data_IF_817669240813
#
_entry.id   IF_817669240813
#
_cell.length_a   1.000
_cell.length_b   1.000
_cell.length_c   1.000
_cell.angle_alpha   90.00
_cell.angle_beta   90.00
_cell.angle_gamma   90.00
#
_symmetry.space_group_name_H-M   'P 1'
#
loop_
_entity.id
_entity.type
_entity.pdbx_description
1 polymer ?
#
# COMPACT_ATOMS: atom_id res chain seq x y z
N UNK A 1 64.24 4.58 51.16
CA UNK A 1 63.11 4.18 52.00
C UNK A 1 62.47 5.24 51.34
N UNK A 2 61.58 4.80 49.72
CA UNK A 2 60.61 6.39 49.24
C UNK A 2 59.46 5.56 49.47
N UNK A 3 58.53 5.66 50.07
CA UNK A 3 56.72 5.84 50.16
C UNK A 3 56.31 6.43 48.97
N UNK A 4 55.65 5.60 48.21
CA UNK A 4 54.47 5.62 47.12
C UNK A 4 53.44 6.23 47.92
N UNK A 5 52.96 7.45 47.58
CA UNK A 5 51.27 7.29 48.13
C UNK A 5 50.49 6.39 47.23
N UNK A 6 49.67 5.74 47.68
CA UNK A 6 48.23 5.11 47.36
C UNK A 6 47.29 6.30 46.44
N UNK A 7 47.29 6.06 45.01
CA UNK A 7 46.20 5.91 44.19
C UNK A 7 45.00 6.40 44.94
N UNK A 8 44.74 7.43 44.58
CA UNK A 8 43.20 7.73 45.33
C UNK A 8 42.37 6.75 44.04
N UNK A 9 41.61 5.72 43.68
CA UNK A 9 40.94 5.21 43.63
C UNK A 9 39.56 5.86 43.06
N UNK A 10 39.37 6.19 41.39
CA UNK A 10 38.32 7.32 41.31
C UNK A 10 37.04 6.20 41.37
N UNK A 11 36.12 6.89 42.21
CA UNK A 11 34.95 5.92 42.04
C UNK A 11 34.41 5.64 41.06
N UNK A 12 34.48 4.24 40.08
CA UNK A 12 33.49 4.30 38.97
C UNK A 12 32.14 4.02 39.73
N UNK A 13 30.93 5.62 39.58
CA UNK A 13 30.10 5.60 39.93
C UNK A 13 29.17 4.52 39.25
N UNK A 14 28.75 3.51 39.75
CA UNK A 14 27.86 2.79 39.25
C UNK A 14 26.73 3.50 38.55
N UNK A 15 26.83 3.00 37.54
CA UNK A 15 25.50 3.53 36.71
C UNK A 15 23.71 2.58 37.13
N UNK A 16 23.58 2.73 37.71
CA UNK A 16 22.53 1.82 37.87
C UNK A 16 21.54 2.13 37.01
N UNK A 17 21.27 1.21 36.03
CA UNK A 17 20.14 0.93 35.05
C UNK A 17 18.85 0.76 35.94
N UNK A 18 18.15 1.88 35.05
CA UNK A 18 16.68 1.97 35.83
C UNK A 18 15.50 2.03 34.66
N UNK A 19 15.15 0.84 34.88
CA UNK A 19 13.65 0.55 34.25
C UNK A 19 12.94 1.47 33.19
N UNK A 20 12.79 2.55 34.44
CA UNK A 20 12.22 4.13 33.90
C UNK A 20 13.25 5.18 33.01
N UNK A 21 14.63 5.09 33.50
CA UNK A 21 15.11 5.92 32.67
C UNK A 21 15.40 5.10 30.93
N UNK A 22 15.75 3.74 31.18
CA UNK A 22 16.22 3.01 29.93
C UNK A 22 15.06 3.40 29.02
N UNK A 23 13.17 3.07 29.73
CA UNK A 23 12.26 3.10 28.89
C UNK A 23 12.41 4.48 28.10
N UNK A 24 12.46 5.35 29.06
CA UNK A 24 11.99 7.24 28.59
C UNK A 24 12.91 7.49 27.36
N UNK A 25 14.14 6.75 27.46
CA UNK A 25 15.21 7.00 26.64
C UNK A 25 15.24 6.11 25.16
N UNK A 26 14.44 5.67 25.01
CA UNK A 26 13.77 4.81 24.40
C UNK A 26 12.64 5.75 23.54
N UNK A 27 11.73 5.68 24.20
CA UNK A 27 11.09 7.00 24.01
C UNK A 27 11.18 8.07 23.55
N UNK A 28 12.37 8.84 24.17
CA UNK A 28 13.06 10.08 23.28
C UNK A 28 13.59 9.96 22.10
N UNK A 29 14.57 8.49 21.66
CA UNK A 29 14.69 8.36 20.80
C UNK A 29 13.42 8.32 19.41
N UNK A 30 12.87 7.42 20.06
CA UNK A 30 11.39 7.07 18.78
C UNK A 30 11.04 8.61 18.70
N UNK A 31 10.69 9.83 19.70
CA UNK A 31 9.92 10.96 19.14
C UNK A 31 11.00 11.55 18.76
N UNK A 32 12.40 11.51 18.54
CA UNK A 32 13.33 12.16 17.80
C UNK A 32 13.25 12.05 16.49
N UNK A 33 12.49 11.08 16.05
CA UNK A 33 12.31 10.14 15.06
C UNK A 33 14.28 9.23 14.58
N UNK A 34 14.71 9.25 15.69
CA UNK A 34 15.79 7.84 15.90
C UNK A 34 15.27 6.50 15.67
N UNK A 35 14.68 6.04 14.92
CA UNK A 35 14.15 4.92 14.86
C UNK A 35 14.65 3.23 15.16
N UNK A 36 15.74 4.02 14.37
CA UNK A 36 16.81 2.47 14.71
C UNK A 36 17.56 2.51 15.99
N UNK A 37 17.74 3.98 16.56
CA UNK A 37 18.19 3.74 17.94
C UNK A 37 16.78 3.59 18.80
N UNK A 38 15.87 3.92 18.89
CA UNK A 38 14.82 3.49 19.55
C UNK A 38 14.59 2.30 19.42
N UNK A 39 14.35 1.75 18.22
CA UNK A 39 14.04 0.16 18.57
C UNK A 39 15.71 -0.93 19.04
N UNK A 40 16.57 -0.20 18.98
CA UNK A 40 17.70 -0.96 19.93
C UNK A 40 17.28 -0.58 21.60
N UNK A 41 17.04 0.90 21.89
CA UNK A 41 16.89 0.75 23.16
C UNK A 41 15.88 0.21 23.54
N UNK A 42 14.71 -0.26 22.88
CA UNK A 42 13.47 -0.95 23.70
C UNK A 42 14.18 -2.36 23.72
N UNK A 43 14.79 -3.26 22.82
CA UNK A 43 15.48 -4.46 23.14
C UNK A 43 15.98 -4.62 24.01
N UNK A 44 16.80 -3.79 24.34
CA UNK A 44 18.01 -3.37 25.32
C UNK A 44 16.93 -3.58 26.92
N UNK A 45 15.65 -2.35 26.99
CA UNK A 45 14.73 -2.44 27.58
C UNK A 45 14.82 -4.22 28.13
N UNK A 46 13.99 -4.29 27.11
CA UNK A 46 13.34 -5.88 27.47
C UNK A 46 14.24 -7.06 27.94
N UNK A 47 15.33 -6.66 27.25
CA UNK A 47 16.16 -7.71 27.38
C UNK A 47 16.93 -7.45 29.26
N UNK A 48 16.88 -6.29 29.69
CA UNK A 48 17.13 -6.14 31.45
C UNK A 48 16.07 -6.11 32.37
N UNK A 49 14.95 -5.72 31.36
CA UNK A 49 13.36 -5.89 32.58
C UNK A 49 12.43 -6.41 31.67
N UNK A 50 12.61 -8.24 31.76
CA UNK A 50 11.59 -8.69 30.90
C UNK A 50 10.32 -8.88 31.61
N UNK A 51 9.85 -8.86 32.43
CA UNK A 51 8.98 -8.93 33.39
C UNK A 51 8.18 -7.58 33.86
N UNK A 52 9.01 -6.30 33.19
CA UNK A 52 8.39 -4.92 33.53
C UNK A 52 6.78 -4.85 32.67
N UNK A 53 5.91 -4.71 32.83
CA UNK A 53 4.73 -4.37 32.20
C UNK A 53 4.93 -3.43 30.89
N UNK A 54 5.32 -3.00 30.37
CA UNK A 54 5.60 -2.27 29.39
C UNK A 54 6.12 -2.92 28.64
N UNK A 55 6.52 -4.19 28.85
CA UNK A 55 7.32 -4.95 27.81
C UNK A 55 6.56 -5.39 26.59
N UNK A 56 5.10 -5.25 26.64
CA UNK A 56 4.40 -5.64 25.15
C UNK A 56 4.48 -4.08 24.45
N UNK A 57 4.42 -2.82 25.14
CA UNK A 57 4.28 -1.44 24.79
C UNK A 57 5.97 -1.25 24.08
N UNK A 58 6.81 -1.83 24.50
CA UNK A 58 8.01 -1.72 24.29
C UNK A 58 8.34 -2.94 23.07
N UNK A 59 8.11 -4.04 22.61
CA UNK A 59 7.86 -4.80 21.84
C UNK A 59 6.85 -4.03 20.57
N UNK A 60 5.84 -3.42 20.48
CA UNK A 60 5.25 -2.72 20.18
C UNK A 60 5.78 -1.92 19.41
N UNK A 61 6.39 -1.07 19.84
CA UNK A 61 6.87 0.02 19.57
C UNK A 61 8.19 0.11 18.47
N UNK A 62 8.91 -1.20 18.87
CA UNK A 62 9.58 -1.87 17.85
C UNK A 62 9.20 -2.35 16.86
N UNK A 63 8.52 -2.77 16.68
CA UNK A 63 7.17 -2.76 15.70
C UNK A 63 6.74 -1.56 14.75
N UNK A 64 6.56 -0.24 14.97
CA UNK A 64 6.70 1.20 15.00
C UNK A 64 7.67 1.77 14.22
N UNK A 65 8.74 1.59 15.14
CA UNK A 65 10.08 1.92 14.79
C UNK A 65 10.36 1.21 12.97
N UNK A 66 10.52 0.15 12.98
CA UNK A 66 10.64 -0.70 11.81
C UNK A 66 9.86 -0.57 10.55
N UNK A 67 8.26 0.17 11.08
CA UNK A 67 7.53 0.49 10.03
C UNK A 67 7.76 2.07 9.08
N UNK A 68 8.42 2.81 10.06
CA UNK A 68 8.93 3.99 10.25
C UNK A 68 10.16 4.34 9.04
N UNK A 69 11.11 2.84 9.30
CA UNK A 69 12.30 2.90 8.92
C UNK A 69 11.54 2.08 7.24
N UNK A 70 10.38 1.73 6.87
CA UNK A 70 9.60 1.12 5.78
C UNK A 70 10.35 -0.48 5.26
N UNK A 71 10.87 -1.10 6.83
CA UNK A 71 10.91 -2.33 7.15
C UNK A 71 9.45 -3.09 7.25
N UNK A 72 8.88 -3.51 6.58
CA UNK A 72 7.28 -3.28 6.53
C UNK A 72 7.24 -5.01 6.52
N UNK A 73 8.13 -5.62 6.48
CA UNK A 73 8.37 -7.50 6.44
C UNK A 73 8.80 -7.44 8.12
N UNK A 74 9.65 -6.67 8.49
CA UNK A 74 10.64 -6.70 10.07
C UNK A 74 9.31 -6.58 10.96
N UNK A 75 8.23 -5.36 10.73
CA UNK A 75 7.58 -4.49 11.03
C UNK A 75 6.40 -5.77 11.31
N UNK A 76 6.06 -6.65 10.40
CA UNK A 76 4.50 -7.74 10.16
C UNK A 76 5.02 -8.89 11.60
N UNK A 77 6.62 -8.90 11.47
CA UNK A 77 6.50 -10.01 12.30
C UNK A 77 6.24 -10.04 14.19
N UNK A 78 7.23 -8.18 14.25
CA UNK A 78 6.57 -8.26 15.54
C UNK A 78 5.35 -7.91 15.64
N UNK A 79 4.37 -7.17 15.09
CA UNK A 79 3.08 -7.06 15.17
C UNK A 79 2.17 -7.97 15.17
N UNK A 80 2.42 -9.38 14.18
CA UNK A 80 1.55 -10.48 14.38
C UNK A 80 2.34 -11.00 15.75
N UNK A 81 3.15 -11.85 16.08
CA UNK A 81 4.15 -11.97 17.53
C UNK A 81 3.33 -11.56 18.55
N UNK A 82 2.56 -10.10 18.77
CA UNK A 82 1.65 -9.18 19.37
C UNK A 82 0.19 -9.54 19.59
N UNK A 83 -0.07 -9.94 18.32
CA UNK A 83 -1.30 -10.24 18.44
C UNK A 83 -1.44 -11.60 18.46
N UNK A 84 -1.30 -12.45 18.01
CA UNK A 84 -1.23 -14.10 18.46
C UNK A 84 -0.88 -14.00 19.88
N UNK A 85 -0.61 -13.37 20.52
CA UNK A 85 0.17 -13.65 22.26
C UNK A 85 -0.95 -12.57 23.05
N UNK A 86 -1.49 -11.26 22.28
CA UNK A 86 -1.95 -10.06 23.34
C UNK A 86 -3.83 -10.26 22.98
N UNK A 87 -4.41 -11.33 21.64
CA UNK A 87 -5.41 -11.44 21.49
C UNK A 87 -6.13 -9.63 20.80
N UNK A 88 -7.66 -10.01 21.57
CA UNK A 88 -8.24 -8.88 21.16
C UNK A 88 -8.17 -7.87 22.71
N UNK A 89 -6.89 -7.88 23.07
CA UNK A 89 -6.63 -7.01 24.15
C UNK A 89 -6.16 -5.48 23.04
N UNK A 90 -6.23 -4.29 23.74
CA UNK A 90 -6.00 -2.95 23.17
C UNK A 90 -4.36 -2.87 22.16
N UNK A 91 -3.36 -3.85 22.74
CA UNK A 91 -2.22 -3.45 22.01
C UNK A 91 -2.29 -4.67 21.08
N UNK A 92 -3.21 -5.80 21.21
CA UNK A 92 -3.10 -6.60 20.08
C UNK A 92 -3.71 -6.13 18.66
N UNK A 93 -5.04 -5.64 19.62
CA UNK A 93 -6.31 -5.09 18.07
C UNK A 93 -5.07 -3.94 17.48
N UNK A 94 -4.38 -2.80 18.50
CA UNK A 94 -2.90 -1.69 17.73
C UNK A 94 -2.40 -2.91 16.72
N UNK A 95 -1.84 -3.78 17.24
CA UNK A 95 -1.04 -4.38 16.47
C UNK A 95 -1.77 -5.15 15.19
N UNK A 96 -2.74 -5.71 15.10
CA UNK A 96 -3.61 -5.79 14.13
C UNK A 96 -3.93 -4.74 12.91
N UNK A 97 -4.03 -3.83 13.51
CA UNK A 97 -4.22 -2.08 12.41
C UNK A 97 -2.51 -2.06 11.74
N UNK A 98 -2.14 -2.27 12.72
CA UNK A 98 -0.20 -1.74 12.11
C UNK A 98 0.06 -3.14 11.16
N UNK A 99 -0.20 -4.76 11.36
CA UNK A 99 -0.13 -5.55 10.20
C UNK A 99 -0.49 -5.06 8.64
N UNK A 100 -2.12 -4.75 8.68
CA UNK A 100 -2.85 -4.02 7.77
C UNK A 100 -2.34 -2.96 7.38
N UNK A 101 -1.87 -2.13 8.02
CA UNK A 101 -1.30 -0.75 6.98
C UNK A 101 0.10 -1.43 6.99
N UNK A 102 1.10 -2.22 7.09
CA UNK A 102 2.55 -2.30 6.97
C UNK A 102 2.35 -3.23 5.59
N UNK A 103 1.08 -3.99 5.49
CA UNK A 103 0.66 -5.07 4.33
C UNK A 103 0.10 -4.24 2.93
N UNK A 104 -0.53 -3.11 3.83
CA UNK A 104 -0.90 -1.89 2.67
C UNK A 104 0.12 -0.96 1.85
N UNK A 105 1.24 -0.70 2.72
CA UNK A 105 2.37 0.09 2.45
C UNK A 105 3.38 -0.72 1.49
N UNK A 106 3.12 -2.06 1.68
CA UNK A 106 4.09 -3.18 0.63
C UNK A 106 3.17 -3.25 -0.41
N UNK A 107 1.58 -2.68 -0.57
CA UNK A 107 1.09 -2.88 -2.26
C UNK A 107 0.54 -4.33 -2.00
N UNK A 108 0.37 -5.20 -1.00
CA UNK A 108 -0.34 -6.67 -0.52
C UNK A 108 -1.70 -6.11 -0.09
N UNK A 109 -2.32 -5.72 -0.98
CA UNK A 109 -3.90 -5.57 -0.48
C UNK A 109 -4.65 -6.48 0.17
N UNK A 110 -4.60 -7.44 -0.51
CA UNK A 110 -4.93 -9.26 -0.16
C UNK A 110 -4.58 -9.12 1.26
N UNK A 111 -3.61 -9.60 1.49
CA UNK A 111 -3.28 -9.69 2.82
C UNK A 111 -3.44 -8.87 4.05
N UNK A 112 -4.05 -7.57 3.84
CA UNK A 112 -4.10 -6.21 4.56
C UNK A 112 -5.85 -6.48 4.91
N UNK A 113 -6.64 -6.93 3.43
CA UNK A 113 -7.88 -7.17 3.61
C UNK A 113 -8.65 -8.60 4.88
N UNK A 114 -7.14 -9.47 4.20
CA UNK A 114 -7.48 -10.47 4.97
C UNK A 114 -7.40 -10.47 6.39
N UNK A 115 -6.35 -9.73 7.16
CA UNK A 115 -5.69 -9.31 8.54
C UNK A 115 -7.46 -8.76 8.83
N UNK A 116 -7.57 -7.64 8.26
CA UNK A 116 -8.78 -7.11 8.55
C UNK A 116 -10.06 -7.90 8.62
N UNK A 117 -10.27 -9.06 7.59
CA UNK A 117 -11.44 -9.68 8.28
C UNK A 117 -11.34 -10.34 9.46
N UNK A 118 -9.82 -10.74 10.14
CA UNK A 118 -9.33 -11.37 11.11
C UNK A 118 -10.06 -10.26 12.38
N UNK A 119 -9.69 -9.41 12.48
CA UNK A 119 -10.08 -8.10 13.68
C UNK A 119 -11.34 -8.11 13.40
N UNK A 120 -12.22 -8.58 12.73
CA UNK A 120 -13.64 -8.20 12.80
C UNK A 120 -14.35 -9.22 13.15
N UNK A 121 -13.40 -10.66 13.23
CA UNK A 121 -13.85 -11.95 14.04
C UNK A 121 -13.15 -12.05 15.30
N UNK A 122 -12.44 -11.25 15.49
CA UNK A 122 -11.83 -11.20 16.70
C UNK A 122 -11.99 -10.30 17.70
N UNK A 123 -12.80 -8.89 17.61
CA UNK A 123 -13.06 -8.12 18.28
C UNK A 123 -14.83 -8.28 18.44
N UNK A 124 -15.02 -8.07 19.77
CA UNK A 124 -16.54 -7.84 19.69
C UNK A 124 -17.03 -5.98 19.79
N UNK A 125 -16.22 -5.49 20.35
CA UNK A 125 -16.43 -4.11 19.89
C UNK A 125 -16.60 -3.47 18.66
N UNK A 126 -18.16 -2.80 18.36
CA UNK A 126 -18.42 -2.18 17.15
C UNK A 126 -17.67 -1.18 16.66
N UNK A 127 -16.90 -0.41 17.23
CA UNK A 127 -15.91 0.50 16.69
C UNK A 127 -14.81 0.36 15.50
N UNK A 128 -14.23 -0.82 16.65
CA UNK A 128 -13.09 -1.87 16.19
C UNK A 128 -13.63 -2.54 14.28
N UNK A 129 -15.04 -3.27 14.75
CA UNK A 129 -15.25 -3.67 13.84
C UNK A 129 -15.77 -2.99 12.59
N UNK A 130 -16.43 -1.88 12.97
CA UNK A 130 -16.66 -0.54 11.96
C UNK A 130 -15.94 -0.24 11.02
N UNK A 131 -14.56 0.24 11.79
CA UNK A 131 -13.53 1.16 11.51
C UNK A 131 -13.24 -0.02 10.63
N UNK A 132 -12.72 -1.31 10.98
CA UNK A 132 -11.83 -2.45 10.00
C UNK A 132 -13.07 -2.63 8.56
N UNK A 133 -14.29 -2.44 8.85
CA UNK A 133 -15.06 -2.49 7.85
C UNK A 133 -14.87 -1.56 6.36
N UNK A 134 -14.76 -0.50 7.28
CA UNK A 134 -14.57 1.20 6.27
C UNK A 134 -13.04 1.06 5.97
N UNK A 135 -12.06 0.52 6.68
CA UNK A 135 -10.88 0.62 5.68
C UNK A 135 -10.71 -0.64 4.64
N UNK A 136 -11.76 -1.98 5.23
CA UNK A 136 -11.75 -2.96 3.35
C UNK A 136 -12.45 -2.38 2.60
N UNK A 137 -13.44 -1.52 3.01
CA UNK A 137 -14.10 -0.48 1.61
C UNK A 137 -12.93 0.00 1.36
N UNK A 138 -12.57 0.66 1.55
CA UNK A 138 -11.42 1.28 0.91
C UNK A 138 -10.21 1.12 0.43
N UNK A 139 -9.57 -0.12 0.96
CA UNK A 139 -8.58 -1.34 0.14
C UNK A 139 -9.19 -1.66 -1.22
N UNK A 140 -10.39 -2.00 -1.39
CA UNK A 140 -11.35 -3.12 -2.09
C UNK A 140 -11.56 -1.54 -3.55
N UNK A 141 -11.29 -0.11 -2.88
CA UNK A 141 -11.54 1.04 -3.69
C UNK A 141 -10.19 0.93 -4.57
N UNK A 142 -8.93 1.16 -3.52
CA UNK A 142 -7.84 1.27 -4.29
C UNK A 142 -7.50 -0.22 -5.52
N UNK A 143 -7.86 -1.36 -4.99
CA UNK A 143 -7.48 -2.47 -5.91
C UNK A 143 -8.87 -2.57 -7.36
N UNK A 144 -9.46 -1.37 -7.29
CA UNK A 144 -10.49 -1.40 -8.20
C UNK A 144 -11.77 -2.16 -8.10
N UNK A 145 -12.03 -2.97 -7.13
CA UNK A 145 -13.15 -3.74 -6.36
C UNK A 145 -14.88 -3.18 -6.20
N UNK A 146 -14.91 -2.26 -6.89
CA UNK A 146 -16.12 -1.16 -6.15
C UNK A 146 -17.27 -1.97 -5.64
N UNK A 147 -17.26 -3.21 -6.45
CA UNK A 147 -18.83 -4.11 -5.73
C UNK A 147 -18.52 -4.47 -4.48
N UNK A 148 -17.37 -4.66 -4.14
CA UNK A 148 -16.65 -5.40 -3.11
C UNK A 148 -16.39 -4.44 -1.73
N UNK A 149 -16.09 -3.39 -2.47
CA UNK A 149 -16.09 -1.81 -1.51
C UNK A 149 -17.09 -1.58 -1.03
N UNK A 150 -18.16 -1.19 -2.02
CA UNK A 150 -19.79 -1.18 -1.27
C UNK A 150 -20.22 -1.98 -0.26
N UNK A 151 -20.34 -3.58 -0.76
CA UNK A 151 -20.25 -4.64 0.40
C UNK A 151 -19.85 -4.28 1.40
N UNK A 152 -18.20 -4.11 1.51
CA UNK A 152 -18.09 -3.39 3.12
C UNK A 152 -18.58 -2.40 3.77
N UNK A 153 -18.90 -1.32 2.91
CA UNK A 153 -19.51 -0.06 3.38
C UNK A 153 -20.55 -0.35 3.96
N UNK A 154 -21.60 -1.32 3.17
CA UNK A 154 -22.63 -1.74 3.95
C UNK A 154 -23.01 -2.55 5.07
N UNK A 155 -21.57 -3.30 5.48
CA UNK A 155 -21.45 -4.00 6.38
C UNK A 155 -21.53 -2.68 8.52
N UNK A 156 -21.15 -1.72 7.43
CA UNK A 156 -21.14 -0.76 9.07
C UNK A 156 -22.36 -0.45 9.57
N UNK A 157 -21.61 -0.19 11.06
CA UNK A 157 -22.86 -0.38 11.83
C UNK A 157 -23.43 1.11 11.43
N UNK A 158 -25.22 1.69 11.69
CA UNK A 158 -25.69 2.96 11.51
C UNK A 158 -25.02 4.20 12.73
N UNK A 159 -24.51 3.89 13.77
CA UNK A 159 -23.24 4.56 14.37
C UNK A 159 -22.28 5.24 13.18
N UNK A 160 -21.36 4.07 13.01
CA UNK A 160 -20.65 3.75 12.50
C UNK A 160 -20.55 4.51 11.07
N UNK A 161 -21.64 4.46 10.41
CA UNK A 161 -21.80 5.15 9.29
C UNK A 161 -22.58 6.52 9.46
N UNK A 162 -22.79 7.43 10.53
CA UNK A 162 -22.20 8.91 10.94
C UNK A 162 -21.35 9.36 11.19
N UNK A 163 -20.41 8.07 12.00
CA UNK A 163 -18.92 8.80 12.52
C UNK A 163 -18.03 9.17 10.99
N UNK A 164 -18.13 8.44 10.03
CA UNK A 164 -17.46 7.71 8.50
C UNK A 164 -18.38 9.00 7.53
N UNK A 165 -19.31 9.66 7.63
CA UNK A 165 -19.91 10.36 6.64
C UNK A 165 -20.25 9.61 5.37
N UNK A 166 -20.57 8.30 5.62
CA UNK A 166 -21.32 7.25 4.57
C UNK A 166 -22.01 7.63 4.00
N UNK A 167 -23.01 8.44 4.19
CA UNK A 167 -24.18 8.82 3.14
C UNK A 167 -23.74 9.76 2.23
N UNK A 168 -22.35 10.72 2.22
CA UNK A 168 -21.89 11.50 1.06
C UNK A 168 -20.86 10.42 0.10
N UNK A 169 -20.25 9.67 1.12
CA UNK A 169 -19.24 8.62 0.10
C UNK A 169 -20.50 7.64 -0.73
N UNK A 170 -21.28 7.52 -0.32
CA UNK A 170 -22.38 6.55 -1.21
C UNK A 170 -23.26 7.43 -2.65
N UNK A 171 -23.62 8.43 -2.10
CA UNK A 171 -23.54 9.58 -3.21
C UNK A 171 -23.05 9.60 -4.22
N UNK A 172 -21.39 9.58 -3.89
CA UNK A 172 -20.13 9.77 -4.57
C UNK A 172 -20.06 8.15 -5.30
N UNK A 173 -19.84 7.45 -4.37
CA UNK A 173 -19.82 6.17 -5.55
C UNK A 173 -21.04 5.03 -5.93
N UNK A 174 -21.91 6.28 -6.01
CA UNK A 174 -23.31 6.28 -6.97
C UNK A 174 -22.95 7.01 -8.04
N UNK A 175 -21.96 7.35 -7.92
CA UNK A 175 -21.54 8.42 -9.95
C UNK A 175 -20.60 7.21 -10.38
N UNK A 176 -20.41 6.47 -9.94
CA UNK A 176 -18.85 5.13 -10.77
C UNK A 176 -19.67 4.79 -11.64
N UNK A 177 -20.84 4.92 -12.22
CA UNK A 177 -21.10 4.32 -13.79
C UNK A 177 -21.16 5.64 -14.87
N UNK A 178 -20.25 6.54 -14.06
CA UNK A 178 -20.17 8.03 -15.45
C UNK A 178 -18.71 7.39 -15.60
N UNK A 179 -17.88 6.41 -14.89
CA UNK A 179 -16.56 5.99 -15.46
C UNK A 179 -16.12 5.63 -16.76
N UNK A 180 -15.97 6.28 -17.71
CA UNK A 180 -15.77 5.80 -19.31
C UNK A 180 -14.81 4.72 -19.02
N UNK A 181 -15.56 3.41 -19.49
CA UNK A 181 -14.24 2.66 -20.02
C UNK A 181 -14.30 2.02 -20.78
N UNK A 182 -12.76 1.77 -21.75
CA UNK A 182 -12.98 0.98 -23.10
C UNK A 182 -13.33 -0.20 -22.79
N UNK A 183 -13.97 -1.07 -23.91
CA UNK A 183 -14.06 -2.69 -23.96
C UNK A 183 -12.82 -2.92 -24.61
N UNK A 184 -11.69 -3.94 -24.06
CA UNK A 184 -10.54 -4.23 -24.70
C UNK A 184 -10.40 -5.65 -26.07
N UNK A 185 -12.06 -6.11 -26.08
CA UNK A 185 -12.47 -6.52 -27.17
C UNK A 185 -12.87 -5.88 -28.09
N UNK A 186 -13.36 -4.99 -28.33
CA UNK A 186 -13.66 -3.35 -29.14
C UNK A 186 -12.08 -3.10 -29.68
N UNK A 187 -11.04 -2.80 -28.38
CA UNK A 187 -9.79 -2.40 -28.86
C UNK A 187 -8.92 -3.38 -29.69
N UNK A 188 -9.03 -4.47 -29.61
CA UNK A 188 -8.40 -5.62 -30.03
C UNK A 188 -9.06 -5.93 -31.68
N UNK A 189 -10.83 -5.87 -32.25
CA UNK A 189 -10.73 -5.40 -33.24
C UNK A 189 -10.48 -4.65 -34.04
N UNK A 190 -10.98 -3.56 -33.68
CA UNK A 190 -10.32 -2.26 -34.15
C UNK A 190 -8.50 -2.08 -34.22
N UNK A 191 -8.09 -2.82 -33.84
CA UNK A 191 -6.58 -3.15 -34.33
C UNK A 191 -6.16 -4.10 -35.24
N UNK A 192 -7.08 -4.24 -36.12
CA UNK A 192 -7.19 -4.97 -37.61
C UNK A 192 -6.52 -4.16 -38.55
N UNK A 193 -6.58 -2.66 -37.78
CA UNK A 193 -6.27 -1.40 -38.57
C UNK A 193 -5.28 -0.97 -37.70
N UNK A 194 -3.80 -1.18 -38.36
CA UNK A 194 -2.24 -0.85 -37.36
C UNK A 194 -2.54 0.27 -36.49
N UNK A 195 -2.66 0.64 -34.99
CA UNK A 195 -2.87 1.48 -34.24
C UNK A 195 -4.09 2.00 -33.94
N UNK A 196 -5.24 1.09 -34.44
CA UNK A 196 -6.53 1.35 -34.28
C UNK A 196 -6.90 1.39 -32.79
N UNK A 197 -6.34 0.08 -32.51
CA UNK A 197 -6.93 -0.19 -31.14
C UNK A 197 -6.13 0.94 -29.96
N UNK A 198 -4.87 1.30 -30.39
CA UNK A 198 -4.44 2.62 -29.46
C UNK A 198 -4.68 3.75 -29.47
N UNK A 199 -5.48 4.25 -30.62
CA UNK A 199 -6.17 5.49 -31.28
C UNK A 199 -7.65 5.48 -30.35
N UNK A 200 -8.91 4.07 -30.57
CA UNK A 200 -9.78 4.19 -29.46
C UNK A 200 -9.35 3.95 -28.29
N UNK A 201 -8.17 4.17 -27.42
CA UNK A 201 -8.14 4.39 -26.03
C UNK A 201 -6.86 5.35 -25.70
N UNK A 202 -7.35 6.57 -26.40
CA UNK A 202 -6.51 7.65 -26.53
C UNK A 202 -5.36 7.94 -26.52
N UNK A 203 -4.66 6.58 -27.32
CA UNK A 203 -2.99 6.66 -27.35
C UNK A 203 -2.87 7.35 -28.92
N UNK A 204 -2.78 8.77 -28.83
CA UNK A 204 -2.30 8.99 -30.41
C UNK A 204 -1.02 8.70 -30.92
N UNK A 205 -0.01 8.71 -30.04
CA UNK A 205 1.56 9.13 -30.37
C UNK A 205 1.40 7.14 -31.00
N UNK A 206 0.75 6.53 -30.01
CA UNK A 206 1.53 4.62 -30.12
C UNK A 206 0.60 4.21 -31.48
N UNK A 207 -0.49 5.21 -31.51
CA UNK A 207 -0.86 4.75 -32.33
C UNK A 207 -0.96 5.05 -33.83
N UNK A 208 -0.17 6.10 -34.08
CA UNK A 208 0.80 6.41 -34.92
C UNK A 208 2.06 5.91 -35.38
N UNK A 209 2.67 5.68 -34.40
CA UNK A 209 3.82 4.97 -34.52
C UNK A 209 3.59 3.61 -35.00
N UNK A 210 2.71 2.79 -34.51
CA UNK A 210 1.97 1.51 -34.81
C UNK A 210 1.46 1.64 -36.39
N UNK A 211 0.78 2.62 -36.60
CA UNK A 211 0.82 2.74 -38.52
C UNK A 211 1.55 2.79 -39.30
N UNK A 212 2.42 4.09 -38.96
CA UNK A 212 3.30 3.78 -39.90
C UNK A 212 4.65 3.25 -39.71
N UNK A 213 5.03 2.44 -38.94
CA UNK A 213 5.68 1.33 -38.80
C UNK A 213 4.92 -0.24 -39.72
N UNK A 214 3.83 -0.25 -39.21
CA UNK A 214 3.29 -1.28 -39.71
C UNK A 214 3.33 -0.95 -41.44
N UNK A 215 2.72 0.18 -41.81
CA UNK A 215 2.74 0.24 -43.22
C UNK A 215 4.10 0.24 -44.27
N UNK A 216 4.79 0.65 -43.62
CA UNK A 216 6.21 0.78 -43.78
C UNK A 216 7.10 -0.51 -44.12
N UNK A 217 6.78 -1.28 -43.47
CA UNK A 217 7.22 -2.78 -43.46
C UNK A 217 6.26 -3.65 -44.78
N UNK A 218 5.32 -3.12 -44.37
CA UNK A 218 4.38 -3.86 -45.49
C UNK A 218 4.53 -3.17 -47.14
N UNK A 219 5.15 -2.44 -46.96
CA UNK A 219 4.99 -1.43 -48.18
C UNK A 219 6.55 -1.61 -48.68
N UNK A 220 7.50 -2.38 -47.95
CA UNK A 220 8.90 -2.54 -48.00
C UNK A 220 8.91 -3.85 -48.35
N UNK A 221 8.18 -4.87 -47.72
CA UNK A 221 7.88 -6.01 -48.66
C UNK A 221 7.09 -6.11 -49.89
N UNK A 222 6.37 -6.07 -50.25
CA UNK A 222 5.72 -5.74 -51.01
C UNK A 222 6.76 -5.18 -52.66
N UNK A 223 7.78 -4.22 -52.00
CA UNK A 223 8.36 -3.69 -52.67
C UNK A 223 9.80 -4.32 -53.17
N UNK A 224 9.78 -5.74 -52.31
CA UNK A 224 11.19 -5.59 -52.02
C UNK A 224 11.23 -7.59 -53.05
N UNK A 225 9.96 -7.95 -53.15
CA UNK A 225 8.80 -8.88 -53.65
C UNK A 225 8.94 -8.64 -55.40
N UNK A 226 8.33 -7.18 -55.66
CA UNK A 226 8.33 -6.53 -57.30
C UNK A 226 9.80 -6.39 -57.81
N UNK A 227 10.92 -6.60 -56.73
CA UNK A 227 12.09 -6.13 -57.31
C UNK A 227 13.21 -7.48 -57.34
N UNK A 228 12.31 -8.58 -57.09
CA UNK A 228 13.25 -10.02 -56.67
C UNK A 228 14.17 -10.37 -55.87
N UNK A 229 13.86 -9.16 -54.76
CA UNK A 229 14.18 -9.32 -53.20
C UNK A 229 13.67 -10.38 -52.51
N UNK A 230 13.52 -11.62 -52.57
CA UNK A 230 12.74 -12.23 -51.91
C UNK A 230 13.25 -12.77 -50.36
N UNK A 231 14.51 -12.30 -50.12
CA UNK A 231 14.89 -12.26 -48.66
C UNK A 231 14.85 -11.19 -47.82
N UNK A 232 14.80 -10.21 -48.76
CA UNK A 232 14.80 -9.19 -47.93
C UNK A 232 13.00 -8.76 -47.72
N UNK A 233 12.16 -9.22 -48.82
CA UNK A 233 11.00 -9.14 -48.66
C UNK A 233 10.19 -10.26 -47.74
N UNK A 234 10.88 -11.42 -47.73
CA UNK A 234 10.50 -12.09 -46.57
C UNK A 234 11.08 -11.73 -44.58
N UNK A 235 12.29 -11.36 -44.80
CA UNK A 235 12.61 -10.70 -44.07
C UNK A 235 11.77 -9.46 -43.10
N UNK A 236 11.21 -8.21 -44.21
CA UNK A 236 10.12 -7.66 -44.14
C UNK A 236 8.86 -7.90 -43.85
N UNK A 237 8.38 -8.71 -44.34
CA UNK A 237 6.99 -9.66 -44.30
C UNK A 237 7.03 -10.49 -42.84
N UNK A 238 8.62 -10.67 -41.90
CA UNK A 238 8.15 -11.34 -40.36
C UNK A 238 8.72 -10.18 -39.48
N UNK A 239 9.35 -8.58 -39.86
CA UNK A 239 9.21 -7.71 -38.61
C UNK A 239 7.65 -7.16 -39.12
N UNK A 240 7.38 -6.98 -40.27
CA UNK A 240 5.98 -6.54 -40.46
C UNK A 240 5.03 -7.20 -39.45
N UNK A 241 4.76 -8.21 -39.41
CA UNK A 241 3.93 -9.29 -38.71
C UNK A 241 4.00 -9.00 -37.04
N UNK A 242 5.06 -8.87 -37.07
CA UNK A 242 5.79 -9.28 -35.61
C UNK A 242 5.15 -7.37 -34.76
N UNK A 243 5.38 -6.39 -35.84
CA UNK A 243 4.83 -5.09 -35.51
C UNK A 243 3.13 -4.71 -35.47
N UNK A 244 2.31 -5.95 -36.32
CA UNK A 244 0.87 -5.95 -36.94
C UNK A 244 0.52 -6.53 -35.29
N UNK A 245 0.95 -8.20 -35.35
CA UNK A 245 0.35 -8.52 -33.92
C UNK A 245 1.34 -7.87 -32.09
N UNK A 246 1.92 -7.04 -32.38
CA UNK A 246 2.15 -6.50 -31.47
C UNK A 246 1.34 -5.43 -30.91
N UNK A 247 1.19 -5.09 -32.15
CA UNK A 247 0.27 -3.75 -32.18
C UNK A 247 -1.49 -4.14 -31.19
N UNK A 248 -1.87 -5.37 -32.39
CA UNK A 248 -3.32 -5.98 -31.91
C UNK A 248 -3.07 -6.30 -30.38
N UNK A 249 -1.92 -6.68 -29.63
CA UNK A 249 -2.20 -7.01 -28.55
C UNK A 249 -1.61 -5.76 -27.32
N UNK A 250 -0.91 -4.86 -27.90
CA UNK A 250 -1.13 -3.79 -27.40
C UNK A 250 -2.26 -2.50 -27.24
N UNK A 251 -3.08 -2.40 -28.27
CA UNK A 251 -4.46 -2.24 -28.22
C UNK A 251 -5.10 -2.80 -27.09
N UNK A 252 -5.17 -4.07 -27.21
CA UNK A 252 -6.19 -4.52 -25.86
C UNK A 252 -5.35 -3.88 -25.04
N UNK A 253 -4.37 -4.29 -24.46
CA UNK A 253 -3.58 -4.06 -23.22
C UNK A 253 -4.11 -2.47 -22.75
N UNK A 254 -3.94 -1.78 -23.91
CA UNK A 254 -4.26 -0.14 -23.51
C UNK A 254 -5.45 0.01 -23.40
N UNK A 255 -6.60 -0.29 -23.58
CA UNK A 255 -7.84 -0.42 -23.07
C UNK A 255 -8.03 -1.08 -21.53
N UNK A 256 -7.28 -1.81 -20.99
CA UNK A 256 -6.89 -2.85 -20.04
C UNK A 256 -5.93 -1.16 -18.98
N UNK A 257 -5.10 -0.49 -19.62
CA UNK A 257 -4.36 0.33 -18.48
C UNK A 257 -5.24 1.68 -18.77
N UNK A 258 -5.71 1.75 -19.68
CA UNK A 258 -6.99 3.15 -19.42
C UNK A 258 -7.96 2.72 -18.60
N UNK A 259 -8.68 1.71 -18.61
CA UNK A 259 -10.04 1.52 -17.24
C UNK A 259 -9.24 1.66 -16.04
N UNK A 260 -7.97 0.97 -15.78
CA UNK A 260 -7.27 0.91 -14.26
C UNK A 260 -6.83 2.44 -13.53
N UNK A 261 -6.32 3.17 -14.97
CA UNK A 261 -6.16 4.73 -14.66
C UNK A 261 -7.33 5.40 -14.46
N UNK A 262 -8.43 5.17 -15.49
CA UNK A 262 -9.60 6.13 -14.83
C UNK A 262 -10.24 5.60 -13.32
N UNK A 263 -10.22 4.24 -13.18
CA UNK A 263 -10.64 3.75 -11.88
C UNK A 263 -9.36 4.65 -10.51
N UNK A 264 -8.69 4.58 -10.69
CA UNK A 264 -7.58 5.11 -9.46
C UNK A 264 -7.32 6.71 -9.89
N UNK A 265 -8.39 7.42 -11.21
CA UNK A 265 -8.15 8.55 -10.82
C UNK A 265 -9.50 8.87 -10.02
N UNK A 266 -10.51 8.13 -10.16
CA UNK A 266 -11.88 8.71 -9.68
C UNK A 266 -11.52 8.14 -8.14
N UNK A 267 -10.92 6.95 -7.70
CA UNK A 267 -10.88 6.63 -6.05
C UNK A 267 -10.18 7.98 -5.75
N UNK A 268 -8.83 8.38 -6.46
CA UNK A 268 -8.06 9.53 -5.64
C UNK A 268 -8.86 10.61 -5.77
N UNK A 269 -9.46 11.10 -6.62
CA UNK A 269 -10.98 12.41 -6.53
C UNK A 269 -11.51 12.48 -5.36
N UNK A 270 -11.85 11.00 -5.15
CA UNK A 270 -12.96 10.99 -3.60
C UNK A 270 -12.33 10.77 -2.47
N UNK A 271 -10.77 10.44 -2.30
CA UNK A 271 -9.92 10.67 -1.34
C UNK A 271 -9.71 11.75 -1.02
N UNK A 272 -8.97 13.11 -2.04
CA UNK A 272 -8.68 13.92 -2.35
C UNK A 272 -10.11 15.15 -1.11
N UNK A 273 -11.18 14.89 -2.02
CA UNK A 273 -12.75 15.51 -1.29
C UNK A 273 -12.61 15.24 -0.25
N UNK A 274 -12.89 14.00 0.41
CA UNK A 274 -12.72 13.25 1.60
C UNK A 274 -11.44 13.86 2.58
N UNK A 275 -10.67 14.22 2.23
CA UNK A 275 -8.75 14.48 2.93
C UNK A 275 -8.82 13.19 3.57
N UNK A 276 -9.01 11.71 2.87
CA UNK A 276 -8.90 10.84 3.25
C UNK A 276 -7.27 10.37 3.47
N UNK A 277 -6.61 10.63 4.01
CA UNK A 277 -5.29 9.63 4.38
C UNK A 277 -5.38 8.80 5.51
N UNK A 278 -4.39 7.56 5.54
CA UNK A 278 -4.50 6.65 6.53
C UNK A 278 -3.25 6.79 6.89
N UNK A 279 -3.04 7.83 7.82
CA UNK A 279 -1.77 8.25 8.29
C UNK A 279 -1.99 7.14 9.95
N UNK A 280 -0.97 6.87 10.82
CA UNK A 280 -1.04 6.79 11.74
C UNK A 280 -0.26 8.10 12.32
N UNK A 281 -1.41 9.02 13.58
CA UNK A 281 -0.80 10.13 14.35
C UNK A 281 -0.60 9.42 15.87
N UNK A 282 0.64 10.00 16.51
CA UNK A 282 0.74 10.03 17.71
C UNK A 282 0.30 11.05 18.59
N UNK A 283 -1.10 11.19 19.59
CA UNK A 283 -1.07 12.08 20.18
C UNK A 283 -0.85 11.83 21.38
N UNK A 284 0.15 11.63 22.68
CA UNK A 284 0.97 11.54 23.55
C UNK A 284 1.08 10.16 23.77
N UNK A 285 0.99 9.25 24.98
CA UNK A 285 0.74 7.93 25.40
C UNK A 285 -0.14 7.30 23.94
N UNK A 286 -0.99 7.51 23.79
CA UNK A 286 -2.43 6.94 22.96
C UNK A 286 -2.08 6.72 20.75
N UNK A 287 -2.31 5.65 20.60
CA UNK A 287 -2.04 5.65 19.47
C UNK A 287 -3.70 6.31 18.47
N UNK A 288 -3.33 6.94 18.07
CA UNK A 288 -4.54 7.77 17.13
C UNK A 288 -4.31 7.17 15.97
N UNK A 289 -4.93 5.63 15.55
CA UNK A 289 -5.15 5.63 14.19
C UNK A 289 -5.75 6.15 13.81
N UNK A 290 -5.65 7.56 13.39
CA UNK A 290 -6.66 8.50 13.13
C UNK A 290 -6.68 8.54 11.28
N UNK A 291 -7.67 8.17 11.41
CA UNK A 291 -8.35 9.10 9.60
C UNK A 291 -7.89 10.62 9.27
N UNK A 292 -6.92 11.29 9.18
CA UNK A 292 -6.83 12.61 9.16
C UNK A 292 -8.16 13.23 7.98
N UNK A 293 -9.28 13.81 8.86
CA UNK A 293 -10.11 14.91 7.64
C UNK A 293 -9.43 15.82 8.05
N UNK A 294 -8.66 16.53 6.53
CA UNK A 294 -8.58 18.05 6.81
C UNK A 294 -9.72 18.74 6.02
N UNK A 295 -9.64 19.38 6.72
CA UNK A 295 -10.93 20.51 6.52
C UNK A 295 -10.72 21.47 6.06
#
# INVERSE_FOLDING_TARGET
>A
MLLIPAGVAAGQGDILLNADIQIKYADDCFAGQEYRAAAAEYNRFIYFFPEDERVPQARFNIGMSLFHLKDYAAALNHFTAILDKEGATPIGIDSGWMISQSYQRSENYKAAIENLAYLIRLSEDKAVTDQAWHRMGWLYLESGEFVKARAAFDRISPSGRTDFDMDDLDAQLSGQGIISQKNPLTAGILSVVPGGGYLYCERYQDALIAFFFTGAFIYGAVESFDHDLHALGGMMSLVGLGFYTGSMYGGITSAHKFNQAKKSEFVREIKKKRGVDFSTGFRGKEILLGMTYRF
#
